data_IF_648434766243
#
_entry.id   IF_648434766243
#
_cell.length_a   1.000
_cell.length_b   1.000
_cell.length_c   1.000
_cell.angle_alpha   90.00
_cell.angle_beta   90.00
_cell.angle_gamma   90.00
#
_symmetry.space_group_name_H-M   'P 1'
#
loop_
_entity.id
_entity.type
_entity.pdbx_description
1 polymer ?
#
# COMPACT_ATOMS: atom_id res chain seq x y z
N UNK A 1 -14.59 63.46 8.81
CA UNK A 1 -14.63 62.40 8.18
C UNK A 1 -15.67 62.56 7.43
N UNK A 2 -16.04 62.54 5.94
CA UNK A 2 -16.88 62.50 4.79
C UNK A 2 -17.87 61.97 5.02
N UNK A 3 -19.63 62.31 5.08
CA UNK A 3 -20.24 61.33 4.82
C UNK A 3 -20.32 60.25 4.30
N UNK A 4 -19.72 59.96 3.15
CA UNK A 4 -19.61 58.53 2.33
C UNK A 4 -18.89 57.41 3.07
N UNK A 5 -18.03 57.49 4.37
CA UNK A 5 -16.98 56.90 4.95
C UNK A 5 -17.85 56.24 6.16
N UNK A 6 -18.35 56.92 6.90
CA UNK A 6 -19.90 56.46 8.05
C UNK A 6 -20.83 55.68 7.75
N UNK A 7 -21.14 55.67 6.19
CA UNK A 7 -21.88 54.36 5.60
C UNK A 7 -21.78 53.81 5.43
N UNK A 8 -20.29 52.62 5.35
CA UNK A 8 -19.60 51.71 5.14
C UNK A 8 -19.18 50.89 6.34
N UNK A 9 -18.77 52.16 7.20
CA UNK A 9 -18.18 51.50 8.66
C UNK A 9 -19.06 50.52 9.25
N UNK A 10 -20.19 50.25 9.87
CA UNK A 10 -20.96 49.66 10.33
C UNK A 10 -20.97 48.10 9.60
N UNK A 11 -21.04 47.90 8.15
CA UNK A 11 -20.95 46.87 7.69
C UNK A 11 -20.03 46.43 7.41
N UNK A 12 -19.12 47.21 7.27
CA UNK A 12 -17.43 46.35 7.02
C UNK A 12 -16.68 46.07 8.59
N UNK A 13 -17.46 46.38 9.77
CA UNK A 13 -17.37 45.84 10.99
C UNK A 13 -18.11 44.65 10.70
N UNK A 14 -19.27 44.59 10.59
CA UNK A 14 -19.75 43.29 10.54
C UNK A 14 -19.56 42.29 10.04
N UNK A 15 -19.01 42.94 8.17
CA UNK A 15 -18.15 41.54 7.83
C UNK A 15 -16.84 41.27 8.46
N UNK A 16 -16.04 42.27 8.70
CA UNK A 16 -15.04 41.81 9.57
C UNK A 16 -15.07 40.48 10.77
N UNK A 17 -16.51 40.84 11.83
CA UNK A 17 -16.23 40.32 12.70
C UNK A 17 -16.94 38.60 12.14
N UNK A 18 -18.25 38.66 11.23
CA UNK A 18 -17.95 37.55 10.57
C UNK A 18 -16.47 36.58 10.32
N UNK A 19 -16.33 37.28 8.85
CA UNK A 19 -14.91 37.00 8.60
C UNK A 19 -13.88 36.59 10.18
N UNK A 20 -13.91 36.70 11.32
CA UNK A 20 -13.13 36.85 12.24
C UNK A 20 -13.63 35.15 13.07
N UNK A 21 -14.89 35.59 13.08
CA UNK A 21 -15.66 34.06 13.74
C UNK A 21 -15.08 33.07 12.62
N UNK A 22 -15.43 33.31 11.34
CA UNK A 22 -15.44 32.23 11.16
C UNK A 22 -13.72 31.36 10.64
N UNK A 23 -12.41 32.28 10.90
CA UNK A 23 -11.25 32.15 10.70
C UNK A 23 -11.19 31.61 12.48
N UNK A 24 -12.05 32.42 13.06
CA UNK A 24 -11.21 31.25 14.47
C UNK A 24 -11.98 30.04 14.66
N UNK A 25 -13.22 29.82 14.17
CA UNK A 25 -13.60 28.41 13.66
C UNK A 25 -12.72 27.65 13.04
N UNK A 26 -12.45 28.29 12.00
CA UNK A 26 -11.60 27.07 10.96
C UNK A 26 -10.59 26.77 11.91
N UNK A 27 -9.26 27.80 12.05
CA UNK A 27 -8.59 27.47 12.82
C UNK A 27 -8.22 26.32 14.00
N UNK A 28 -9.61 26.86 14.50
CA UNK A 28 -9.74 25.67 15.89
C UNK A 28 -10.11 24.00 15.21
N UNK A 29 -10.92 24.13 14.56
CA UNK A 29 -11.22 22.57 13.13
C UNK A 29 -10.10 22.12 12.43
N UNK A 30 -8.64 23.27 12.26
CA UNK A 30 -8.20 22.39 11.49
C UNK A 30 -6.60 22.85 11.33
N UNK A 31 -6.51 22.75 13.16
CA UNK A 31 -5.29 23.06 13.58
C UNK A 31 -4.01 21.71 13.87
N UNK A 32 -3.18 21.38 13.32
CA UNK A 32 -2.02 20.66 12.85
C UNK A 32 -2.34 19.82 14.44
N UNK A 33 -2.31 18.37 14.36
CA UNK A 33 -2.48 17.74 15.34
C UNK A 33 -0.92 17.52 15.65
N UNK A 34 -0.28 16.94 16.92
CA UNK A 34 1.07 16.68 17.03
C UNK A 34 1.08 15.20 16.41
N UNK A 35 2.14 15.16 15.50
CA UNK A 35 2.66 13.83 14.65
C UNK A 35 3.12 13.03 16.05
N UNK A 36 3.11 11.79 16.11
CA UNK A 36 3.68 10.94 16.65
C UNK A 36 5.01 10.72 15.49
N UNK A 37 6.67 10.72 16.57
CA UNK A 37 7.54 10.25 15.51
C UNK A 37 6.86 8.70 15.43
N UNK A 38 8.08 8.43 14.20
CA UNK A 38 7.75 7.22 13.18
C UNK A 38 8.81 6.43 14.38
N UNK A 39 8.19 4.70 14.15
CA UNK A 39 9.18 4.42 15.15
C UNK A 39 10.80 4.09 14.43
N UNK A 40 12.11 4.08 15.02
CA UNK A 40 13.10 4.25 14.52
C UNK A 40 13.59 3.07 12.85
N UNK A 41 12.66 2.04 13.63
CA UNK A 41 12.71 0.91 12.73
C UNK A 41 11.30 0.41 12.41
N UNK A 42 11.36 0.39 11.81
CA UNK A 42 9.54 -0.37 11.00
C UNK A 42 9.79 -1.86 10.15
N UNK A 43 8.53 -2.00 10.46
CA UNK A 43 8.76 -3.56 10.05
C UNK A 43 8.78 -4.21 8.31
N UNK A 44 8.73 -2.81 7.35
CA UNK A 44 8.77 -3.05 6.03
C UNK A 44 8.26 -1.87 5.51
N UNK A 45 8.53 -1.95 4.17
CA UNK A 45 8.04 -0.47 3.49
C UNK A 45 8.06 -2.00 2.11
N UNK A 46 6.74 -0.76 0.83
CA UNK A 46 6.57 -1.45 -0.10
C UNK A 46 7.39 -0.11 -1.23
N UNK A 47 8.03 -0.48 -1.88
CA UNK A 47 9.05 -0.16 -2.67
C UNK A 47 8.56 -0.69 -4.15
N UNK A 48 8.71 0.55 -4.70
CA UNK A 48 8.89 0.20 -6.41
C UNK A 48 9.77 0.89 -7.52
N UNK A 49 10.25 1.98 -6.55
CA UNK A 49 12.01 1.89 -7.11
C UNK A 49 12.17 3.26 -8.02
N UNK A 50 10.81 3.93 -8.26
CA UNK A 50 10.76 5.40 -9.65
C UNK A 50 11.21 6.07 -8.71
N UNK A 51 11.70 6.95 -9.52
CA UNK A 51 12.37 8.32 -8.66
C UNK A 51 11.30 9.87 -9.68
N UNK A 52 11.56 10.58 -9.37
CA UNK A 52 11.14 11.82 -10.06
C UNK A 52 10.65 11.61 -11.76
N UNK A 53 9.68 12.14 -12.10
CA UNK A 53 9.60 11.64 -13.73
C UNK A 53 10.07 10.18 -14.03
N UNK A 54 9.90 9.55 -13.50
CA UNK A 54 10.32 7.81 -13.90
C UNK A 54 8.60 7.22 -14.15
N UNK A 55 8.42 6.54 -15.41
CA UNK A 55 6.97 6.18 -15.06
C UNK A 55 7.14 5.11 -16.02
N UNK A 56 6.36 3.54 -15.32
CA UNK A 56 6.49 2.44 -16.91
C UNK A 56 5.36 3.14 -17.26
N UNK A 57 4.61 3.59 -17.07
CA UNK A 57 3.63 4.34 -18.59
C UNK A 57 4.19 4.54 -19.61
N UNK A 58 5.22 5.88 -18.97
CA UNK A 58 5.78 6.43 -20.14
C UNK A 58 7.84 5.53 -20.80
N UNK A 59 7.68 4.48 -20.09
CA UNK A 59 8.88 3.38 -20.25
C UNK A 59 10.12 4.04 -19.86
N UNK A 60 9.80 4.88 -18.79
CA UNK A 60 11.11 6.12 -18.10
C UNK A 60 11.52 5.10 -16.58
N UNK A 61 12.97 3.98 -16.51
CA UNK A 61 12.50 3.23 -15.84
C UNK A 61 13.88 3.49 -14.88
N UNK A 62 14.07 3.40 -13.83
CA UNK A 62 15.12 3.78 -12.80
C UNK A 62 16.44 2.67 -13.31
N UNK A 63 17.64 3.52 -13.21
CA UNK A 63 18.94 2.69 -13.30
C UNK A 63 18.91 1.71 -11.80
N UNK A 64 19.97 0.66 -12.31
CA UNK A 64 20.34 -0.09 -10.96
C UNK A 64 21.14 0.69 -9.87
N UNK A 65 21.60 1.40 -10.28
CA UNK A 65 22.20 2.31 -9.59
C UNK A 65 21.25 3.67 -9.04
N UNK A 66 20.25 3.66 -9.38
CA UNK A 66 19.25 4.52 -8.45
C UNK A 66 18.92 3.73 -7.57
N UNK A 67 17.86 2.33 -7.88
CA UNK A 67 17.54 1.60 -6.97
C UNK A 67 18.41 0.95 -5.81
N UNK A 68 19.60 0.57 -6.23
CA UNK A 68 20.49 0.14 -5.25
C UNK A 68 20.75 1.84 -4.05
N UNK A 69 20.91 2.77 -4.17
CA UNK A 69 20.85 4.22 -3.86
C UNK A 69 19.82 4.21 -2.70
N UNK A 70 18.61 3.61 -3.36
CA UNK A 70 17.28 4.07 -2.59
C UNK A 70 17.40 2.35 -1.82
N UNK A 71 17.99 1.38 -2.13
CA UNK A 71 17.78 0.24 -0.39
C UNK A 71 18.59 0.50 0.04
N UNK A 72 19.75 0.85 -0.07
CA UNK A 72 21.08 1.98 1.05
C UNK A 72 20.18 2.68 1.93
N UNK A 73 19.66 3.58 1.43
CA UNK A 73 18.59 4.94 2.36
C UNK A 73 17.76 4.06 2.56
N UNK A 74 17.15 2.91 2.76
CA UNK A 74 15.84 2.06 3.24
C UNK A 74 17.15 1.55 4.37
N UNK A 75 18.05 0.88 4.60
CA UNK A 75 18.37 -0.34 4.75
C UNK A 75 18.26 0.05 6.63
N UNK A 76 18.95 1.29 7.15
CA UNK A 76 19.07 1.85 8.20
C UNK A 76 17.30 2.01 8.92
N UNK A 77 16.26 1.54 8.08
CA UNK A 77 15.00 1.93 8.65
C UNK A 77 14.26 0.56 8.34
N UNK A 78 14.59 -0.34 8.26
CA UNK A 78 13.78 -1.78 7.74
C UNK A 78 14.57 -2.78 7.11
N UNK A 79 14.21 -4.30 7.68
CA UNK A 79 14.85 -5.30 7.15
C UNK A 79 13.85 -6.02 5.82
N UNK A 80 13.06 -5.45 5.62
CA UNK A 80 11.80 -5.77 5.26
C UNK A 80 11.64 -4.84 3.66
N UNK A 81 11.10 -5.11 2.45
CA UNK A 81 10.69 -4.81 1.32
C UNK A 81 9.42 -5.94 0.92
N UNK A 82 8.56 -5.16 0.45
CA UNK A 82 8.02 -5.67 -0.62
C UNK A 82 8.07 -5.25 -2.03
N UNK A 83 8.23 -6.11 -3.10
CA UNK A 83 7.98 -5.57 -4.53
C UNK A 83 6.89 -5.83 -5.05
N UNK A 84 6.27 -5.30 -6.01
CA UNK A 84 5.22 -5.55 -6.38
C UNK A 84 5.11 -6.59 -8.06
N UNK A 85 5.74 -6.19 -8.61
CA UNK A 85 5.99 -7.38 -9.77
C UNK A 85 7.22 -7.86 -9.93
N UNK A 86 7.26 -9.15 -10.63
CA UNK A 86 8.39 -9.92 -10.77
C UNK A 86 9.13 -9.86 -12.06
N UNK A 87 8.76 -9.11 -13.13
CA UNK A 87 9.72 -8.30 -14.54
C UNK A 87 10.24 -6.99 -14.31
N UNK A 88 8.98 -6.40 -13.59
CA UNK A 88 9.19 -5.06 -13.66
C UNK A 88 10.69 -4.75 -12.25
N UNK A 89 11.45 -3.92 -12.78
CA UNK A 89 12.80 -3.67 -12.38
C UNK A 89 13.36 -4.74 -11.20
N UNK A 90 13.09 -5.59 -11.94
CA UNK A 90 14.06 -7.00 -12.25
C UNK A 90 14.96 -7.17 -11.32
N UNK A 91 15.95 -6.43 -11.84
CA UNK A 91 17.31 -6.28 -10.53
C UNK A 91 16.95 -6.02 -8.83
N UNK A 92 15.87 -5.52 -9.06
CA UNK A 92 15.54 -5.06 -7.66
C UNK A 92 15.31 -6.35 -6.16
N UNK A 93 15.38 -7.19 -6.63
CA UNK A 93 15.59 -8.67 -6.02
C UNK A 93 16.66 -8.96 -6.03
N UNK A 94 17.83 -8.75 -6.76
CA UNK A 94 19.03 -9.19 -6.47
C UNK A 94 19.70 -8.44 -5.92
N UNK A 95 19.48 -6.73 -5.56
CA UNK A 95 20.18 -5.87 -5.19
C UNK A 95 19.51 -6.22 -3.68
N UNK A 96 18.45 -6.02 -3.54
CA UNK A 96 17.81 -6.43 -1.94
C UNK A 96 18.38 -6.96 -1.19
N UNK A 97 18.39 -8.44 -2.20
CA UNK A 97 19.30 -9.82 -1.52
C UNK A 97 20.99 -9.83 -0.69
N UNK A 98 21.29 -9.44 -1.74
CA UNK A 98 22.85 -8.50 -1.43
C UNK A 98 22.98 -7.43 -0.47
N UNK A 99 21.92 -6.77 0.20
CA UNK A 99 21.79 -5.90 1.06
C UNK A 99 21.53 -6.67 2.03
N UNK A 100 20.79 -7.91 2.26
CA UNK A 100 20.73 -8.70 3.21
C UNK A 100 18.77 -8.53 3.81
N UNK A 101 18.13 -8.31 2.89
CA UNK A 101 16.58 -7.39 3.19
C UNK A 101 15.88 -9.04 3.01
N UNK A 102 14.97 -8.86 3.88
CA UNK A 102 13.90 -9.71 3.63
C UNK A 102 13.30 -9.31 2.60
N UNK A 103 12.54 -10.63 1.80
CA UNK A 103 11.79 -9.96 0.28
C UNK A 103 10.21 -10.37 0.14
N UNK A 104 9.30 -9.99 0.31
CA UNK A 104 7.75 -10.34 0.10
C UNK A 104 8.13 -9.74 -1.70
N UNK A 105 8.22 -10.85 -2.16
CA UNK A 105 8.54 -10.78 -3.42
C UNK A 105 6.52 -10.87 -3.98
N UNK A 106 6.69 -9.90 -5.52
CA UNK A 106 5.17 -9.55 -6.24
C UNK A 106 4.83 -10.42 -7.64
N UNK A 107 4.10 -10.86 -7.87
CA UNK A 107 3.88 -10.62 -9.34
C UNK A 107 2.39 -10.04 -9.46
N UNK A 108 2.64 -9.27 -10.64
CA UNK A 108 2.04 -8.06 -10.87
C UNK A 108 0.59 -8.33 -12.17
N UNK A 109 -0.99 -8.49 -11.18
CA UNK A 109 -1.69 -9.30 -12.39
C UNK A 109 -2.78 -8.67 -12.73
N UNK A 110 -2.83 -8.42 -13.96
CA UNK A 110 -3.56 -7.87 -14.64
C UNK A 110 -4.58 -8.32 -15.93
N UNK A 111 -5.73 -7.60 -17.13
CA UNK A 111 -6.31 -7.89 -17.91
C UNK A 111 -5.22 -8.69 -18.77
N UNK A 112 -4.33 -9.40 -18.85
CA UNK A 112 -3.31 -9.37 -19.96
C UNK A 112 -3.20 -10.59 -19.22
N UNK A 113 -3.53 -12.23 -20.11
CA UNK A 113 -3.23 -12.87 -19.60
C UNK A 113 -2.30 -13.60 -19.83
N UNK A 114 -1.47 -13.05 -21.35
CA UNK A 114 -0.27 -13.33 -21.50
C UNK A 114 1.03 -12.69 -20.61
N UNK A 115 0.82 -11.22 -20.00
CA UNK A 115 1.48 -10.58 -19.33
C UNK A 115 1.70 -11.32 -18.16
N UNK A 116 0.49 -11.70 -17.75
CA UNK A 116 -0.06 -12.58 -15.98
C UNK A 116 0.86 -14.17 -16.28
N UNK A 117 0.79 -14.55 -17.34
CA UNK A 117 1.56 -15.72 -17.32
C UNK A 117 3.32 -15.48 -17.02
N UNK A 118 3.70 -14.22 -17.83
CA UNK A 118 4.99 -14.56 -18.07
C UNK A 118 5.70 -13.75 -16.28
N UNK A 119 4.42 -13.34 -15.65
CA UNK A 119 4.95 -12.33 -13.98
C UNK A 119 5.10 -13.77 -13.10
N UNK A 120 3.82 -14.90 -13.38
CA UNK A 120 3.87 -16.15 -12.71
C UNK A 120 5.28 -16.98 -12.51
N UNK A 121 5.87 -16.98 -14.11
CA UNK A 121 6.62 -17.77 -13.95
C UNK A 121 7.99 -17.27 -13.53
N UNK A 122 8.05 -15.89 -13.63
CA UNK A 122 9.21 -14.86 -13.65
C UNK A 122 9.10 -15.24 -11.77
N UNK A 123 7.75 -15.15 -10.89
CA UNK A 123 8.04 -15.19 -9.86
C UNK A 123 7.81 -16.72 -9.03
N UNK A 124 8.18 -17.33 -9.52
CA UNK A 124 8.19 -18.80 -9.59
C UNK A 124 10.05 -19.10 -9.26
N UNK A 125 10.26 -18.46 -10.61
CA UNK A 125 11.91 -18.47 -10.76
C UNK A 125 12.87 -17.70 -9.90
N UNK A 126 11.86 -16.42 -9.23
CA UNK A 126 12.64 -15.98 -8.64
C UNK A 126 12.60 -16.53 -6.75
N UNK A 127 11.79 -16.77 -6.97
CA UNK A 127 11.30 -17.66 -5.25
C UNK A 127 12.59 -18.63 -5.36
N UNK A 128 12.61 -19.77 -6.14
CA UNK A 128 13.76 -21.10 -6.46
C UNK A 128 14.83 -19.85 -6.08
N UNK A 129 15.26 -18.71 -6.39
CA UNK A 129 16.73 -18.10 -6.64
C UNK A 129 17.40 -17.61 -6.07
N UNK A 130 16.30 -16.76 -4.89
CA UNK A 130 16.48 -15.95 -4.30
C UNK A 130 16.11 -16.34 -2.66
N UNK A 131 16.99 -17.00 -2.14
CA UNK A 131 17.05 -17.68 -0.35
C UNK A 131 15.79 -16.35 0.40
N UNK A 132 16.65 -15.36 -0.14
CA UNK A 132 15.61 -13.90 1.11
C UNK A 132 14.54 -13.37 0.56
N UNK A 133 13.95 -14.43 0.00
CA UNK A 133 12.14 -14.22 -0.34
C UNK A 133 11.70 -15.10 0.50
N UNK A 134 10.96 -14.67 1.50
CA UNK A 134 10.04 -15.38 2.50
C UNK A 134 8.92 -15.42 2.29
N UNK A 135 8.30 -14.63 1.51
CA UNK A 135 6.69 -14.21 1.14
C UNK A 135 6.60 -14.37 -0.53
N UNK A 136 5.41 -14.37 -0.76
CA UNK A 136 4.74 -13.93 -2.18
C UNK A 136 3.30 -13.24 -2.24
N UNK A 137 3.65 -12.78 -2.92
CA UNK A 137 1.80 -11.55 -2.89
C UNK A 137 1.56 -11.92 -4.67
N UNK A 138 0.34 -12.79 -5.01
CA UNK A 138 0.16 -12.97 -6.45
C UNK A 138 -1.08 -11.71 -6.87
N UNK A 139 -0.71 -10.74 -7.49
CA UNK A 139 -2.02 -9.80 -7.79
C UNK A 139 -2.04 -8.95 -6.48
N UNK A 140 -2.39 -7.74 -6.73
CA UNK A 140 -2.29 -5.96 -6.60
C UNK A 140 -3.39 -5.61 -6.56
N UNK A 141 -4.58 -5.81 -5.87
CA UNK A 141 -5.61 -5.23 -6.17
C UNK A 141 -6.29 -5.68 -7.73
N UNK A 142 -5.95 -7.14 -7.90
CA UNK A 142 -6.41 -6.93 -8.91
C UNK A 142 -7.81 -7.89 -9.30
N UNK A 143 -8.68 -7.79 -8.07
CA UNK A 143 -9.91 -8.21 -7.93
C UNK A 143 -11.08 -6.70 -7.71
N UNK A 144 -9.74 -5.70 -6.95
CA UNK A 144 -10.46 -4.35 -6.76
C UNK A 144 -10.81 -3.68 -8.52
N UNK A 145 -10.00 -3.71 -9.26
CA UNK A 145 -9.73 -2.94 -10.62
C UNK A 145 -10.42 -3.81 -11.23
N UNK A 146 -11.11 -4.89 -11.41
CA UNK A 146 -11.18 -5.85 -12.15
C UNK A 146 -10.69 -6.36 -13.23
N UNK A 147 -9.60 -6.46 -13.05
CA UNK A 147 -8.62 -7.02 -14.19
C UNK A 147 -8.52 -8.63 -14.27
N UNK A 148 -8.83 -9.30 -13.43
CA UNK A 148 -9.40 -10.79 -13.32
C UNK A 148 -10.63 -11.29 -12.12
N UNK A 149 -11.02 -12.38 -12.97
CA UNK A 149 -12.17 -13.17 -12.21
C UNK A 149 -11.36 -13.51 -11.16
N UNK A 150 -12.10 -14.06 -9.55
CA UNK A 150 -12.04 -14.44 -8.38
C UNK A 150 -11.29 -15.78 -9.21
N UNK A 151 -11.79 -17.10 -9.61
CA UNK A 151 -11.69 -18.20 -10.28
C UNK A 151 -10.21 -17.80 -11.05
N UNK A 152 -10.15 -16.98 -11.68
CA UNK A 152 -8.49 -16.63 -12.19
C UNK A 152 -7.56 -16.30 -11.16
N UNK A 153 -7.89 -16.05 -10.28
CA UNK A 153 -7.06 -15.02 -9.32
C UNK A 153 -6.55 -16.58 -8.15
N UNK A 154 -7.97 -17.33 -7.78
CA UNK A 154 -7.28 -18.48 -7.22
C UNK A 154 -6.50 -19.59 -7.56
N UNK A 155 -6.96 -20.09 -9.24
CA UNK A 155 -6.04 -20.13 -10.13
C UNK A 155 -4.54 -20.29 -10.17
N UNK A 156 -4.48 -19.25 -9.83
CA UNK A 156 -2.90 -18.30 -10.05
C UNK A 156 -2.24 -18.60 -8.59
N UNK A 157 -2.96 -18.32 -7.85
CA UNK A 157 -2.57 -18.40 -6.49
C UNK A 157 -2.29 -20.03 -5.77
N UNK A 158 -2.98 -20.97 -6.19
CA UNK A 158 -2.70 -22.33 -6.27
C UNK A 158 -1.89 -23.46 -6.91
N UNK A 159 -1.52 -22.23 -8.24
CA UNK A 159 -0.26 -22.45 -8.90
C UNK A 159 0.94 -22.12 -8.31
N UNK A 160 0.99 -20.96 -7.84
CA UNK A 160 2.63 -20.85 -7.19
C UNK A 160 2.39 -21.62 -5.50
N UNK A 161 1.61 -21.88 -4.90
CA UNK A 161 2.05 -22.40 -3.89
C UNK A 161 2.17 -24.01 -3.90
N UNK A 162 1.60 -24.73 -4.95
CA UNK A 162 2.06 -25.98 -5.34
C UNK A 162 3.61 -26.20 -5.82
N UNK A 163 4.23 -24.87 -6.27
CA UNK A 163 5.43 -24.91 -6.75
C UNK A 163 6.39 -24.48 -5.73
N UNK A 164 5.74 -24.00 -4.36
CA UNK A 164 6.53 -23.23 -3.48
C UNK A 164 6.70 -23.57 -1.91
N UNK A 165 7.45 -23.47 -1.32
CA UNK A 165 7.37 -24.03 0.48
C UNK A 165 6.98 -22.50 0.99
N UNK A 166 7.44 -21.34 1.14
CA UNK A 166 6.93 -20.31 1.27
C UNK A 166 5.79 -19.91 1.22
N UNK A 167 5.12 -18.79 2.45
CA UNK A 167 3.81 -18.34 2.69
C UNK A 167 3.29 -17.28 1.43
N UNK A 168 2.46 -17.93 0.77
CA UNK A 168 1.49 -16.93 -0.67
C UNK A 168 0.08 -16.27 0.06
N UNK A 169 0.68 -15.41 -0.66
CA UNK A 169 -1.07 -14.70 -0.36
C UNK A 169 -1.63 -13.73 -1.92
N UNK A 170 -2.65 -12.94 -2.05
CA UNK A 170 -2.91 -11.99 -2.63
C UNK A 170 -2.85 -10.66 -1.76
N UNK A 171 -2.81 -9.38 -2.42
CA UNK A 171 -3.07 -7.95 -1.65
C UNK A 171 -4.34 -7.37 -2.36
N UNK A 172 -5.32 -7.12 -1.49
CA UNK A 172 -6.45 -6.86 -1.61
C UNK A 172 -7.39 -5.80 -0.29
N UNK A 173 -7.79 -4.64 -0.60
CA UNK A 173 -8.72 -4.25 0.26
C UNK A 173 -9.30 -5.02 1.23
N UNK A 174 -9.45 -4.24 2.35
CA UNK A 174 -10.46 -5.55 3.25
C UNK A 174 -11.55 -5.56 2.89
N UNK A 175 -12.70 -4.38 2.36
CA UNK A 175 -13.60 -5.06 1.50
C UNK A 175 -13.80 -5.99 0.57
N UNK A 176 -12.54 -5.91 -0.46
CA UNK A 176 -12.96 -6.93 -1.34
C UNK A 176 -12.54 -8.76 -0.55
N UNK A 177 -11.68 -8.24 0.39
CA UNK A 177 -11.55 -9.86 0.84
C UNK A 177 -12.61 -10.50 2.04
N UNK A 178 -13.90 -9.24 2.13
CA UNK A 178 -15.34 -9.75 3.15
C UNK A 178 -15.76 -9.86 1.78
N UNK A 179 -15.78 -9.77 0.43
CA UNK A 179 -16.53 -10.33 -0.32
C UNK A 179 -16.40 -11.45 -1.24
N UNK A 180 -15.23 -11.77 -0.86
CA UNK A 180 -14.58 -13.20 -1.50
C UNK A 180 -14.01 -13.55 -0.51
N UNK A 181 -15.01 -14.18 1.04
CA UNK A 181 -14.23 -15.26 1.88
C UNK A 181 -13.98 -16.47 1.49
N UNK A 182 -14.11 -17.11 0.40
CA UNK A 182 -13.78 -18.11 0.20
C UNK A 182 -11.60 -17.64 -0.52
N UNK A 183 -11.73 -16.51 -0.58
CA UNK A 183 -10.02 -16.17 -1.04
C UNK A 183 -9.28 -17.05 0.28
N UNK A 184 -9.68 -16.65 1.57
CA UNK A 184 -8.50 -17.05 2.42
C UNK A 184 -8.28 -18.35 2.35
N UNK A 185 -9.23 -19.47 1.78
CA UNK A 185 -8.78 -21.20 2.09
C UNK A 185 -7.68 -20.57 1.15
N UNK A 186 -7.83 -20.35 0.00
CA UNK A 186 -6.22 -20.70 -1.22
C UNK A 186 -5.09 -19.54 -0.64
N UNK A 187 -4.81 -18.81 0.32
CA UNK A 187 -3.97 -18.19 0.97
C UNK A 187 -3.25 -18.49 2.49
N UNK A 188 -2.10 -18.47 2.41
CA UNK A 188 -1.08 -18.69 3.58
C UNK A 188 -1.47 -17.75 4.98
N UNK A 189 -1.78 -16.52 4.17
CA UNK A 189 -1.93 -15.04 4.99
C UNK A 189 -3.01 -14.65 4.53
N UNK A 190 -3.33 -13.33 5.29
CA UNK A 190 -4.33 -12.15 4.31
C UNK A 190 -2.90 -11.06 4.61
N UNK A 191 -3.28 -10.29 3.46
CA UNK A 191 -2.33 -9.31 3.24
C UNK A 191 -3.50 -8.30 2.56
N UNK A 192 -3.44 -7.54 3.74
CA UNK A 192 -5.13 -6.30 3.54
C UNK A 192 -4.13 -4.75 3.34
N UNK A 193 -4.74 -3.88 2.61
CA UNK A 193 -4.81 -2.75 2.33
C UNK A 193 -5.64 -2.13 2.96
N UNK A 194 -5.09 -1.10 3.75
CA UNK A 194 -6.16 -0.30 5.34
C UNK A 194 -5.65 1.07 4.10
N UNK A 195 -6.44 1.60 4.04
CA UNK A 195 -5.85 2.81 3.65
C UNK A 195 -6.92 4.47 4.17
N UNK A 196 -7.05 4.46 5.32
CA UNK A 196 -7.60 5.52 6.03
C UNK A 196 -8.22 6.62 5.30
N UNK A 197 -6.95 7.53 4.32
CA UNK A 197 -7.18 8.56 3.37
C UNK A 197 -7.64 8.16 2.66
N UNK A 198 -8.09 6.99 1.93
CA UNK A 198 -8.75 6.96 0.30
C UNK A 198 -9.92 6.94 1.07
N UNK A 199 -10.43 6.65 2.30
CA UNK A 199 -12.13 6.52 2.95
C UNK A 199 -12.26 7.37 3.69
N UNK A 200 -11.40 8.43 3.42
CA UNK A 200 -12.19 9.99 3.84
C UNK A 200 -12.34 10.03 5.48
N UNK A 201 -11.48 9.03 6.17
CA UNK A 201 -10.85 9.25 7.29
C UNK A 201 -10.34 10.11 8.10
N UNK A 202 -10.74 11.02 8.99
CA UNK A 202 -9.63 11.77 9.61
C UNK A 202 -8.87 10.82 10.60
N UNK A 203 -7.38 11.25 10.38
CA UNK A 203 -6.40 10.69 10.91
C UNK A 203 -6.48 10.38 12.78
N UNK A 204 -7.56 10.74 13.36
CA UNK A 204 -7.58 10.48 14.81
C UNK A 204 -8.66 9.43 15.09
N UNK A 205 -9.61 9.07 13.59
CA UNK A 205 -10.29 7.71 13.64
C UNK A 205 -10.07 7.17 13.32
N UNK A 206 -9.15 6.92 12.29
CA UNK A 206 -8.56 5.78 11.66
C UNK A 206 -7.62 4.45 12.28
N UNK A 207 -7.27 4.98 13.82
CA UNK A 207 -7.02 3.73 14.67
C UNK A 207 -8.10 2.96 15.45
N UNK A 208 -8.94 3.72 15.74
CA UNK A 208 -10.37 3.42 15.76
C UNK A 208 -11.12 2.53 15.19
N UNK A 209 -11.72 2.72 13.86
CA UNK A 209 -12.43 2.18 12.71
C UNK A 209 -12.48 0.81 12.09
N UNK A 210 -10.34 0.70 12.36
CA UNK A 210 -10.15 -0.76 11.83
C UNK A 210 -10.40 -1.70 12.79
N UNK A 211 -10.38 -1.67 13.79
CA UNK A 211 -10.06 -2.84 14.74
C UNK A 211 -12.22 -3.14 14.50
N UNK A 212 -12.57 -2.06 14.19
CA UNK A 212 -14.40 -2.27 14.55
C UNK A 212 -15.25 -2.77 13.24
N UNK A 213 -14.40 -3.13 12.09
CA UNK A 213 -14.73 -2.88 10.77
C UNK A 213 -15.84 -4.69 11.13
N UNK A 214 -17.30 -4.72 10.88
CA UNK A 214 -17.95 -5.86 10.74
C UNK A 214 -16.94 -7.04 9.62
N UNK A 215 -17.03 -8.18 10.70
CA UNK A 215 -15.74 -9.22 10.18
C UNK A 215 -14.61 -8.94 10.78
N UNK A 216 -14.02 -8.16 10.63
CA UNK A 216 -12.26 -8.14 11.27
C UNK A 216 -12.07 -8.42 12.04
N UNK A 217 -12.86 -9.07 13.60
CA UNK A 217 -13.04 -9.46 14.29
C UNK A 217 -13.04 -11.33 14.36
N UNK A 218 -13.43 -11.60 13.13
CA UNK A 218 -13.77 -12.52 12.89
C UNK A 218 -12.91 -12.95 11.82
N UNK A 219 -12.19 -12.59 11.10
CA UNK A 219 -11.06 -13.12 10.03
C UNK A 219 -9.65 -12.54 10.72
N UNK A 220 -9.44 -11.81 11.50
CA UNK A 220 -8.06 -11.45 11.83
C UNK A 220 -7.78 -12.30 13.49
N UNK A 221 -9.01 -12.89 14.22
CA UNK A 221 -8.74 -13.80 14.97
C UNK A 221 -8.82 -15.49 14.84
N UNK A 222 -8.96 -15.84 13.44
CA UNK A 222 -8.32 -17.34 13.79
C UNK A 222 -7.34 -17.35 13.30
N UNK A 223 -6.33 -18.22 13.99
CA UNK A 223 -4.81 -18.41 14.01
C UNK A 223 -4.43 -18.33 12.99
N UNK A 224 -4.00 -17.94 11.66
CA UNK A 224 -3.58 -17.64 10.89
C UNK A 224 -2.91 -16.34 11.30
N UNK A 225 -1.52 -15.90 11.68
CA UNK A 225 -0.39 -15.32 12.36
C UNK A 225 -0.70 -13.87 10.96
N UNK A 226 -1.81 -12.91 11.44
CA UNK A 226 -1.46 -11.54 10.94
C UNK A 226 -0.49 -11.25 11.34
N UNK A 227 0.62 -11.14 11.12
CA UNK A 227 1.74 -10.19 10.91
C UNK A 227 1.61 -8.67 10.29
N UNK A 228 1.50 -7.69 11.17
CA UNK A 228 1.18 -6.22 10.89
C UNK A 228 2.71 -6.00 10.83
#
# INVERSE_FOLDING_TARGET
MPPFFKRYVKPLLFASLIAMIHFGIWSILNRALPIMNAPPIVNGFAYSGYQENQSPLDKEYPSTAELEQDLKILRPYTNRIRIYGALENSEVTALASNLGFEITAGAWINSDLTADRREIDALKAKIKNYPHIERAIVGNEALLREDITLEDLISYLDEVRASSSIPISTAEPWHIWLKNPELVKHVDYIAVHLLPYHEGLAVEDAKLRFPTLPGANGYLSTEKNCHY
#
